data_IF_959386986481
#
_entry.id   IF_959386986481
#
_cell.length_a   1.000
_cell.length_b   1.000
_cell.length_c   1.000
_cell.angle_alpha   90.00
_cell.angle_beta   90.00
_cell.angle_gamma   90.00
#
_symmetry.space_group_name_H-M   'P 1'
#
loop_
_entity.id
_entity.type
_entity.pdbx_description
1 polymer ?
#
# COMPACT_ATOMS: atom_id res chain seq x y z
N UNK A 1 -25.85 -26.68 -41.18
CA UNK A 1 -24.75 -25.44 -41.48
C UNK A 1 -24.40 -24.49 -40.14
N UNK A 2 -22.97 -25.46 -40.28
CA UNK A 2 -22.62 -24.57 -38.49
C UNK A 2 -21.94 -23.18 -37.97
N UNK A 3 -22.42 -22.83 -37.70
CA UNK A 3 -21.66 -21.08 -37.45
C UNK A 3 -20.67 -20.82 -36.70
N UNK A 4 -19.78 -20.45 -36.67
CA UNK A 4 -18.37 -20.22 -35.83
C UNK A 4 -18.54 -19.22 -34.95
N UNK A 5 -18.50 -19.82 -33.79
CA UNK A 5 -18.96 -18.24 -32.44
C UNK A 5 -17.36 -18.13 -32.37
N UNK A 6 -17.70 -16.67 -32.62
CA UNK A 6 -16.06 -15.76 -32.57
C UNK A 6 -15.85 -15.12 -30.88
N UNK A 7 -14.69 -16.23 -30.28
CA UNK A 7 -14.48 -16.00 -28.82
C UNK A 7 -13.94 -14.46 -28.93
N UNK A 8 -14.36 -14.03 -28.00
CA UNK A 8 -13.68 -12.40 -27.84
C UNK A 8 -11.95 -12.05 -27.42
N UNK A 9 -11.25 -11.62 -27.83
CA UNK A 9 -9.86 -11.26 -27.97
C UNK A 9 -9.97 -10.86 -26.00
N UNK A 10 -9.03 -11.71 -25.53
CA UNK A 10 -8.34 -11.48 -24.10
C UNK A 10 -7.77 -10.46 -24.46
N UNK A 11 -7.97 -8.94 -23.67
CA UNK A 11 -6.91 -7.98 -23.71
C UNK A 11 -6.33 -7.48 -22.34
N UNK A 12 -4.76 -8.11 -22.48
CA UNK A 12 -4.07 -8.33 -21.54
C UNK A 12 -3.98 -6.75 -20.96
N UNK A 13 -4.46 -6.56 -19.56
CA UNK A 13 -4.48 -5.03 -18.92
C UNK A 13 -2.80 -5.21 -18.36
N UNK A 14 -1.89 -4.53 -18.45
CA UNK A 14 -0.91 -4.40 -17.34
C UNK A 14 -1.49 -3.43 -16.66
N UNK A 15 -2.08 -3.87 -15.74
CA UNK A 15 -2.19 -2.65 -14.73
C UNK A 15 -0.64 -2.71 -13.93
N UNK A 16 -0.66 -1.83 -13.33
CA UNK A 16 0.71 -1.03 -12.67
C UNK A 16 0.47 -0.92 -10.87
N UNK A 17 -0.87 -1.39 -10.86
CA UNK A 17 -1.53 -1.53 -9.48
C UNK A 17 -0.73 -3.05 -8.84
N UNK A 18 0.52 -2.63 -8.11
CA UNK A 18 0.55 -3.89 -7.14
C UNK A 18 -0.52 -4.10 -6.04
N UNK A 19 -1.61 -5.34 -6.22
CA UNK A 19 -1.65 -5.69 -5.38
C UNK A 19 -1.05 -6.79 -4.96
N UNK A 20 -0.53 -6.00 -3.67
CA UNK A 20 0.40 -6.71 -2.82
C UNK A 20 -0.50 -7.71 -2.00
N UNK A 21 -0.16 -9.00 -2.37
CA UNK A 21 -0.72 -9.84 -1.34
C UNK A 21 0.36 -9.83 0.29
N UNK A 22 -0.07 -9.67 0.79
CA UNK A 22 0.63 -9.40 2.37
C UNK A 22 0.50 -10.37 3.00
N UNK A 23 1.97 -11.38 2.66
CA UNK A 23 2.12 -12.34 4.00
C UNK A 23 1.48 -12.18 5.41
N UNK A 24 0.35 -12.64 5.30
CA UNK A 24 -0.40 -12.41 6.43
C UNK A 24 0.34 -13.21 7.55
N UNK A 25 1.35 -12.86 9.00
CA UNK A 25 0.99 -12.87 9.97
C UNK A 25 -0.31 -13.09 11.10
N UNK A 26 -0.37 -14.00 11.43
CA UNK A 26 -1.52 -14.34 12.38
C UNK A 26 -2.10 -14.15 13.24
N UNK A 27 -2.35 -12.48 13.72
CA UNK A 27 -2.79 -12.64 14.90
C UNK A 27 -4.27 -12.09 14.41
N UNK A 28 -4.75 -13.13 14.17
CA UNK A 28 -6.87 -13.88 13.82
C UNK A 28 -7.68 -12.96 14.49
N UNK A 29 -8.70 -12.54 12.96
CA UNK A 29 -9.19 -13.02 12.75
C UNK A 29 -10.09 -12.81 11.24
N UNK A 30 -9.69 -12.86 10.23
CA UNK A 30 -10.50 -13.05 9.21
C UNK A 30 -10.06 -14.01 8.16
N UNK A 31 -10.67 -15.48 8.36
CA UNK A 31 -9.67 -16.33 7.38
C UNK A 31 -10.62 -16.43 6.07
N UNK A 32 -10.25 -15.93 4.76
CA UNK A 32 -10.74 -16.96 3.67
C UNK A 32 -10.79 -15.86 2.51
N UNK A 33 -9.57 -15.86 1.82
CA UNK A 33 -9.77 -15.67 0.63
C UNK A 33 -8.35 -15.09 -0.37
N UNK A 34 -7.29 -16.45 -1.13
CA UNK A 34 -6.58 -16.51 -1.50
C UNK A 34 -6.14 -17.92 -2.00
N UNK A 35 -7.02 -19.26 -2.51
CA UNK A 35 -6.28 -20.00 -3.21
C UNK A 35 -7.11 -20.02 -4.68
N UNK A 36 -6.55 -19.40 -5.87
CA UNK A 36 -6.65 -20.75 -7.07
C UNK A 36 -6.14 -19.89 -8.34
N UNK A 37 -4.91 -19.98 -7.99
CA UNK A 37 -3.97 -20.37 -9.86
C UNK A 37 -2.55 -19.54 -9.87
N UNK A 38 -1.52 -20.98 -9.88
CA UNK A 38 -0.21 -21.07 -10.78
C UNK A 38 -0.07 -21.98 -11.12
N UNK A 39 -0.40 -22.92 -11.98
CA UNK A 39 -0.11 -23.95 -12.87
C UNK A 39 0.22 -23.74 -14.16
N UNK A 40 1.81 -23.51 -14.30
CA UNK A 40 2.55 -24.02 -15.40
C UNK A 40 3.68 -22.76 -15.41
N UNK A 41 5.28 -23.82 -15.44
CA UNK A 41 5.98 -24.43 -16.38
C UNK A 41 6.87 -23.74 -16.91
N UNK A 42 8.15 -23.47 -16.35
CA UNK A 42 9.09 -23.53 -17.28
C UNK A 42 10.66 -23.53 -16.63
N UNK A 43 11.53 -24.34 -17.23
CA UNK A 43 12.80 -25.19 -17.07
C UNK A 43 14.07 -24.67 -17.47
N UNK A 44 14.86 -25.02 -17.03
CA UNK A 44 16.47 -23.81 -16.80
C UNK A 44 17.09 -24.21 -17.92
N UNK A 45 16.94 -22.56 -18.58
CA UNK A 45 18.64 -22.52 -20.04
C UNK A 45 19.72 -22.06 -19.00
N UNK A 46 20.81 -23.80 -19.57
CA UNK A 46 22.16 -22.60 -18.44
C UNK A 46 22.91 -21.64 -18.99
N UNK A 47 23.44 -20.92 -17.80
CA UNK A 47 23.86 -19.72 -18.16
C UNK A 47 25.28 -20.07 -18.09
N UNK A 48 26.05 -20.24 -18.96
CA UNK A 48 27.87 -20.55 -19.04
C UNK A 48 28.10 -19.21 -18.60
N UNK A 49 28.98 -18.94 -17.05
CA UNK A 49 29.75 -17.91 -16.18
C UNK A 49 31.16 -18.24 -17.54
N UNK A 50 31.51 -16.91 -17.93
CA UNK A 50 32.91 -16.65 -18.59
C UNK A 50 33.01 -15.53 -17.23
N UNK A 51 34.27 -15.95 -16.44
CA UNK A 51 34.49 -14.91 -15.54
C UNK A 51 35.52 -13.77 -16.78
N UNK A 52 35.22 -12.28 -16.53
CA UNK A 52 36.99 -11.56 -17.01
C UNK A 52 36.87 -10.84 -15.82
N UNK A 53 37.83 -11.14 -14.99
CA UNK A 53 38.40 -10.19 -13.95
C UNK A 53 38.55 -8.77 -13.95
N UNK A 54 37.72 -7.65 -13.91
CA UNK A 54 37.85 -6.14 -14.58
C UNK A 54 37.35 -5.77 -12.67
N UNK A 55 38.41 -6.26 -11.32
CA UNK A 55 38.19 -5.32 -10.15
C UNK A 55 38.03 -3.43 -10.31
N UNK A 56 36.24 -3.66 -10.64
CA UNK A 56 36.17 -1.98 -10.73
C UNK A 56 35.09 -1.79 -8.98
N UNK A 57 36.95 -1.32 -8.24
CA UNK A 57 36.16 -0.60 -6.92
C UNK A 57 34.78 0.44 -7.01
N UNK A 58 33.27 0.37 -7.11
CA UNK A 58 32.57 1.34 -7.25
C UNK A 58 33.01 2.20 -6.02
N UNK A 59 33.48 3.22 -5.62
CA UNK A 59 33.46 4.17 -4.70
C UNK A 59 32.23 5.32 -4.59
N UNK A 60 31.14 3.90 -3.73
CA UNK A 60 30.12 4.69 -3.69
C UNK A 60 30.40 5.67 -2.46
N UNK A 61 30.14 6.90 -2.72
CA UNK A 61 30.25 8.19 -2.22
C UNK A 61 29.44 7.47 -1.11
N UNK A 62 29.66 7.46 0.51
CA UNK A 62 28.20 7.20 1.39
C UNK A 62 27.76 8.87 1.52
N UNK A 63 26.46 9.04 0.52
CA UNK A 63 25.95 10.25 1.12
C UNK A 63 25.91 10.45 2.34
N UNK A 64 25.57 11.31 2.86
CA UNK A 64 25.87 11.70 4.58
C UNK A 64 24.55 11.55 4.39
N UNK A 65 24.09 11.02 5.47
CA UNK A 65 22.22 9.98 5.67
C UNK A 65 21.95 11.86 6.34
N UNK A 66 21.67 12.50 5.94
CA UNK A 66 20.92 13.52 6.89
C UNK A 66 20.13 13.06 8.05
N UNK A 67 20.51 13.45 9.43
CA UNK A 67 20.10 13.29 10.34
C UNK A 67 18.48 13.96 10.27
N UNK A 68 17.10 13.26 9.65
CA UNK A 68 16.35 13.77 10.01
C UNK A 68 15.77 14.10 11.78
N UNK A 69 15.51 15.36 11.58
CA UNK A 69 15.39 15.50 13.20
C UNK A 69 13.85 14.70 13.58
N UNK A 70 14.85 13.78 14.15
CA UNK A 70 13.90 12.94 14.77
C UNK A 70 12.62 13.14 15.82
N UNK A 71 13.08 14.73 16.76
CA UNK A 71 11.93 15.13 17.72
C UNK A 71 11.01 15.46 16.97
N UNK A 72 10.91 15.73 16.14
CA UNK A 72 9.38 16.41 15.62
C UNK A 72 8.77 15.38 14.98
N UNK A 73 9.75 14.32 13.81
CA UNK A 73 8.67 13.03 13.40
C UNK A 73 8.38 12.31 14.53
N UNK A 74 8.54 12.12 15.66
CA UNK A 74 8.26 11.63 17.15
C UNK A 74 6.87 12.08 17.21
N UNK A 75 6.77 13.56 17.62
CA UNK A 75 5.93 14.08 18.14
C UNK A 75 4.71 13.95 17.03
N UNK A 76 5.26 14.14 15.34
CA UNK A 76 3.65 14.01 14.23
C UNK A 76 3.18 12.47 14.56
N UNK A 77 3.79 11.41 14.43
CA UNK A 77 3.71 9.91 14.85
C UNK A 77 2.80 9.90 16.26
N UNK A 78 2.88 10.19 17.21
CA UNK A 78 1.99 10.29 18.27
C UNK A 78 1.03 10.86 18.14
N UNK A 79 0.94 12.13 17.37
CA UNK A 79 -0.95 12.16 17.37
C UNK A 79 -1.22 11.87 16.16
N UNK A 80 -0.77 11.27 15.09
CA UNK A 80 -1.09 10.24 14.24
C UNK A 80 -1.66 9.34 14.94
N UNK A 81 -1.01 8.59 15.72
CA UNK A 81 -1.25 7.55 16.59
C UNK A 81 -2.77 7.46 17.60
N UNK A 82 -2.56 8.77 17.96
CA UNK A 82 -3.52 9.23 19.22
C UNK A 82 -4.80 9.45 18.43
N UNK A 83 -4.83 9.73 17.10
CA UNK A 83 -6.11 10.30 16.16
C UNK A 83 -6.82 9.32 15.72
N UNK A 84 -5.62 8.12 14.99
CA UNK A 84 -5.78 6.41 14.42
C UNK A 84 -6.59 5.70 15.79
N UNK A 85 -6.33 5.87 16.72
CA UNK A 85 -6.82 5.16 17.80
C UNK A 85 -8.46 5.98 18.50
N UNK A 86 -8.69 6.80 18.65
CA UNK A 86 -9.50 7.86 18.62
C UNK A 86 -10.72 7.40 17.54
N UNK A 87 -10.20 7.15 15.92
CA UNK A 87 -11.08 7.09 15.21
C UNK A 87 -11.23 5.72 14.50
N UNK A 88 -10.24 4.55 14.58
CA UNK A 88 -9.91 3.50 13.63
C UNK A 88 -9.45 2.91 15.23
N UNK A 89 -9.58 2.58 16.34
CA UNK A 89 -9.72 1.77 17.51
C UNK A 89 -8.03 1.89 17.64
N UNK A 90 -7.53 0.83 18.85
CA UNK A 90 -6.58 0.81 18.93
C UNK A 90 -5.19 -0.33 18.30
N UNK A 91 -6.53 -1.12 17.83
CA UNK A 91 -5.57 -1.82 16.77
C UNK A 91 -4.27 -1.01 15.73
N UNK A 92 -5.22 -0.60 15.08
CA UNK A 92 -4.80 0.28 13.99
C UNK A 92 -3.70 1.61 14.27
N UNK A 93 -3.99 1.55 15.81
CA UNK A 93 -2.73 2.95 16.31
C UNK A 93 -1.55 2.16 16.62
N UNK A 94 -1.30 1.19 16.86
CA UNK A 94 -0.71 -0.09 17.60
C UNK A 94 0.23 -0.25 16.01
N UNK A 95 -0.74 -0.61 14.81
CA UNK A 95 -0.13 -0.90 13.73
C UNK A 95 0.52 0.14 12.93
N UNK A 96 -0.10 1.41 12.91
CA UNK A 96 0.23 2.52 12.32
C UNK A 96 2.40 2.85 13.32
N UNK A 97 2.08 2.61 14.70
CA UNK A 97 3.35 2.76 15.26
C UNK A 97 4.67 1.61 15.35
N UNK A 98 3.96 0.65 14.94
CA UNK A 98 5.25 -0.59 14.06
C UNK A 98 5.69 -0.42 12.49
N UNK A 99 4.89 0.52 11.67
CA UNK A 99 4.83 1.11 10.46
C UNK A 99 6.32 2.04 10.82
N UNK A 100 5.96 2.81 11.83
CA UNK A 100 7.28 4.15 11.84
C UNK A 100 8.55 3.38 12.31
N UNK A 101 8.79 1.91 12.61
CA UNK A 101 9.97 1.44 12.95
C UNK A 101 10.70 0.62 11.67
N UNK A 102 10.10 0.98 10.67
CA UNK A 102 10.71 0.10 8.97
C UNK A 102 11.66 0.76 8.81
N UNK A 103 12.63 0.42 8.35
CA UNK A 103 14.11 1.46 8.03
C UNK A 103 13.75 1.19 6.82
N UNK A 104 14.83 2.12 6.05
CA UNK A 104 14.76 2.32 4.75
C UNK A 104 15.41 1.35 4.05
N UNK A 105 14.92 0.22 3.24
CA UNK A 105 15.03 -0.89 2.26
C UNK A 105 14.43 -2.31 2.89
N UNK A 106 13.72 -2.17 4.15
CA UNK A 106 12.77 -3.31 4.33
C UNK A 106 12.08 -4.36 3.39
N UNK A 107 11.83 -3.35 2.18
CA UNK A 107 10.86 -4.33 0.98
C UNK A 107 12.22 -4.60 0.27
N UNK A 108 13.04 -5.70 0.48
CA UNK A 108 13.74 -6.24 -0.75
C UNK A 108 14.84 -4.95 -0.93
N UNK A 109 15.11 -4.25 0.21
CA UNK A 109 16.25 -3.09 -0.10
C UNK A 109 15.52 -2.02 -0.85
N UNK A 110 14.37 -1.97 -1.46
CA UNK A 110 12.79 -1.39 -2.52
C UNK A 110 12.24 -0.09 -1.34
N UNK A 111 11.95 -0.60 -0.47
CA UNK A 111 11.02 0.09 0.73
C UNK A 111 11.35 1.28 1.21
N UNK A 112 10.71 2.39 1.05
CA UNK A 112 10.97 3.64 1.91
C UNK A 112 10.74 3.72 3.60
N UNK A 113 11.42 3.93 4.32
CA UNK A 113 11.01 4.09 6.05
C UNK A 113 9.59 5.44 5.73
N UNK A 114 8.47 5.32 6.85
CA UNK A 114 7.33 5.63 6.86
C UNK A 114 8.16 7.33 6.69
N UNK A 115 7.28 8.27 5.58
CA UNK A 115 7.42 9.62 5.38
C UNK A 115 6.50 10.15 6.18
N UNK A 116 6.64 11.58 7.00
CA UNK A 116 6.09 12.85 7.73
C UNK A 116 5.04 13.24 6.97
N UNK A 117 5.15 13.55 5.89
CA UNK A 117 3.99 13.79 4.31
C UNK A 117 2.81 12.86 4.36
N UNK A 118 3.10 12.07 4.76
CA UNK A 118 1.71 10.94 4.93
C UNK A 118 0.95 10.84 6.09
N UNK A 119 2.08 11.47 7.47
CA UNK A 119 1.32 10.81 8.54
C UNK A 119 0.63 12.52 9.14
N UNK A 120 1.29 13.74 8.10
CA UNK A 120 0.36 14.98 7.94
C UNK A 120 -1.24 14.68 7.15
N UNK A 121 -1.33 13.80 5.97
CA UNK A 121 -2.52 13.60 5.23
C UNK A 121 -2.99 12.84 5.75
N UNK A 122 -2.25 11.46 6.70
CA UNK A 122 -3.39 10.88 7.45
C UNK A 122 -4.32 11.09 8.57
N UNK A 123 -3.81 12.64 9.43
CA UNK A 123 -4.19 13.08 10.24
C UNK A 123 -5.47 14.12 9.37
N UNK A 124 -5.31 14.59 8.58
CA UNK A 124 -6.30 15.60 8.21
C UNK A 124 -7.42 14.38 7.48
N UNK A 125 -6.95 13.26 6.54
CA UNK A 125 -8.13 12.52 6.21
C UNK A 125 -8.70 11.99 7.56
N UNK A 126 -8.36 11.44 8.45
CA UNK A 126 -8.85 11.07 9.97
C UNK A 126 -10.23 11.50 10.17
N UNK A 127 -9.79 13.50 10.16
CA UNK A 127 -10.89 14.66 11.10
C UNK A 127 -11.80 14.35 9.73
N UNK A 128 -11.10 14.09 8.49
CA UNK A 128 -12.89 14.66 7.37
C UNK A 128 -13.67 13.53 7.17
N UNK A 129 -13.64 12.15 7.58
CA UNK A 129 -14.21 10.90 7.25
C UNK A 129 -15.07 10.52 7.89
N UNK A 130 -16.38 9.61 8.03
CA UNK A 130 -16.59 8.73 8.97
C UNK A 130 -16.47 7.63 8.91
N UNK A 131 -15.24 6.81 9.52
CA UNK A 131 -15.04 5.85 9.33
C UNK A 131 -15.79 4.61 10.28
N UNK A 132 -16.94 5.16 10.78
CA UNK A 132 -17.88 4.48 11.75
C UNK A 132 -18.31 3.48 10.58
N UNK A 133 -17.98 1.88 11.30
CA UNK A 133 -18.44 0.38 10.54
C UNK A 133 -17.53 0.12 9.90
N UNK A 134 -16.55 0.61 9.31
CA UNK A 134 -15.67 -0.16 8.31
C UNK A 134 -14.81 -0.97 9.09
N UNK A 135 -14.23 -1.89 8.30
CA UNK A 135 -12.63 -2.80 8.79
C UNK A 135 -11.66 -2.79 8.21
N UNK A 136 -11.21 -1.90 8.36
CA UNK A 136 -10.08 -0.62 8.28
C UNK A 136 -8.88 -1.73 8.63
N UNK A 137 -7.75 -1.73 7.61
CA UNK A 137 -6.73 -1.93 7.86
C UNK A 137 -5.80 -0.74 7.93
N UNK A 138 -4.00 -0.88 8.23
CA UNK A 138 -3.20 0.09 7.90
C UNK A 138 -1.81 -0.38 7.82
N UNK A 139 -1.05 -0.29 6.21
CA UNK A 139 0.12 -0.40 5.83
C UNK A 139 0.84 0.14 4.87
N UNK A 140 2.02 0.18 4.90
CA UNK A 140 3.18 0.75 4.34
C UNK A 140 3.50 0.58 2.61
N UNK A 141 3.38 1.67 2.16
CA UNK A 141 3.59 1.56 0.58
C UNK A 141 5.30 1.38 0.46
N UNK A 142 5.53 1.12 -0.90
CA UNK A 142 6.93 0.87 -0.76
C UNK A 142 7.39 1.89 -0.69
N UNK A 143 6.76 3.62 -1.07
CA UNK A 143 6.98 4.75 -1.29
C UNK A 143 7.19 5.47 0.43
N UNK A 144 6.95 4.50 1.27
CA UNK A 144 7.17 5.35 2.71
C UNK A 144 5.64 5.83 3.17
N UNK A 145 4.47 5.65 2.04
CA UNK A 145 3.36 6.41 2.47
C UNK A 145 2.17 5.36 3.55
N UNK A 146 1.68 5.67 4.05
CA UNK A 146 0.64 5.53 4.89
C UNK A 146 -0.48 4.74 4.06
N UNK A 147 -1.31 3.47 3.68
CA UNK A 147 -1.98 2.66 2.68
C UNK A 147 -3.55 2.78 3.90
N UNK A 148 -4.08 3.09 3.81
CA UNK A 148 -5.67 2.47 4.44
C UNK A 148 -6.82 1.75 3.72
N UNK A 149 -6.88 0.45 3.79
CA UNK A 149 -7.94 -0.46 3.21
C UNK A 149 -9.11 -1.36 4.25
N UNK A 150 -10.25 -1.35 3.32
CA UNK A 150 -10.98 -1.72 3.42
C UNK A 150 -12.64 -2.57 3.09
N UNK A 151 -13.17 -3.76 2.75
CA UNK A 151 -13.60 -4.25 1.46
C UNK A 151 -14.98 -3.56 1.37
N UNK A 152 -15.12 -2.83 0.31
CA UNK A 152 -16.64 -2.64 0.04
C UNK A 152 -17.93 -3.50 0.47
N UNK A 153 -19.48 -2.97 -0.30
CA UNK A 153 -20.41 -3.73 -0.33
C UNK A 153 -19.85 -4.69 -0.96
N UNK A 154 -19.15 -5.50 -2.30
CA UNK A 154 -18.92 -6.55 -2.46
C UNK A 154 -18.36 -6.98 -2.25
N UNK A 155 -17.31 -6.87 -0.93
CA UNK A 155 -16.66 -7.64 -0.35
C UNK A 155 -15.13 -7.09 -1.00
N UNK A 156 -14.92 -6.74 -2.13
CA UNK A 156 -13.75 -6.12 -2.75
C UNK A 156 -13.20 -5.26 -1.81
N UNK A 157 -11.81 -5.62 -2.52
CA UNK A 157 -10.95 -4.15 -1.46
C UNK A 157 -11.00 -3.00 -2.09
N UNK A 158 -10.79 -1.68 -1.60
CA UNK A 158 -11.04 -0.19 -1.21
C UNK A 158 -9.68 -0.07 -0.86
N UNK A 159 -8.95 0.64 -1.43
CA UNK A 159 -7.21 1.25 -1.15
C UNK A 159 -6.70 2.64 -1.42
N UNK A 160 -6.52 3.25 -0.25
CA UNK A 160 -6.09 4.85 -0.04
C UNK A 160 -4.79 5.08 -0.17
N UNK A 161 -3.74 5.42 -0.82
CA UNK A 161 -2.36 5.55 -0.60
C UNK A 161 -2.44 7.36 -0.18
N UNK A 162 -1.91 7.49 1.14
CA UNK A 162 -2.04 9.11 1.72
C UNK A 162 -0.91 9.63 1.30
N UNK A 163 -0.55 10.62 0.40
CA UNK A 163 -0.10 11.38 0.18
C UNK A 163 -0.16 12.95 1.47
N UNK A 164 0.89 13.95 1.35
CA UNK A 164 0.34 15.23 2.46
C UNK A 164 -1.05 15.78 2.31
N UNK A 165 -0.97 16.12 0.91
CA UNK A 165 -2.67 16.80 0.25
C UNK A 165 -3.62 16.00 -0.37
N UNK A 166 -3.07 15.07 -0.91
CA UNK A 166 -3.69 14.30 -2.13
C UNK A 166 -3.53 12.57 -1.16
N UNK A 167 -4.51 12.00 -2.05
CA UNK A 167 -4.84 10.55 -1.76
C UNK A 167 -4.94 10.13 -3.31
N UNK A 168 -4.45 8.58 -3.85
CA UNK A 168 -4.63 7.71 -4.58
C UNK A 168 -5.95 6.44 -4.41
N UNK A 169 -6.72 6.53 -4.85
CA UNK A 169 -8.06 5.69 -4.25
C UNK A 169 -7.94 4.18 -5.13
N UNK A 170 -7.44 3.41 -5.02
CA UNK A 170 -8.28 2.10 -5.56
C UNK A 170 -9.11 1.75 -5.34
N UNK A 171 -10.41 1.18 -6.53
CA UNK A 171 -11.25 0.35 -5.81
C UNK A 171 -11.46 -0.97 -6.96
N UNK A 172 -11.52 -1.96 -6.27
CA UNK A 172 -11.05 -3.34 -7.00
C UNK A 172 -12.14 -3.13 -7.92
N UNK A 173 -12.94 -3.89 -7.28
CA UNK A 173 -14.53 -4.09 -7.55
C UNK A 173 -14.93 -3.14 -8.82
N UNK A 174 -14.30 -1.75 -9.15
CA UNK A 174 -14.47 -1.24 -10.39
C UNK A 174 -13.40 -1.08 -11.27
N UNK A 175 -11.94 -1.65 -10.80
CA UNK A 175 -10.81 -1.55 -11.42
C UNK A 175 -10.30 0.09 -11.29
N UNK A 176 -11.24 0.96 -11.14
CA UNK A 176 -10.47 2.72 -11.03
C UNK A 176 -9.98 3.07 -10.05
N UNK A 177 -8.78 4.06 -10.35
CA UNK A 177 -7.42 4.39 -9.78
C UNK A 177 -7.34 5.82 -9.85
N UNK A 178 -7.90 6.39 -8.72
CA UNK A 178 -7.94 7.94 -8.91
C UNK A 178 -7.06 8.46 -8.12
N UNK A 179 -6.73 9.71 -8.41
CA UNK A 179 -5.99 11.16 -7.68
C UNK A 179 -6.90 11.88 -6.95
N UNK A 180 -7.29 12.06 -6.36
CA UNK A 180 -8.22 12.79 -5.54
C UNK A 180 -7.64 13.88 -4.03
N UNK A 181 -7.67 15.30 -3.87
CA UNK A 181 -7.41 15.82 -3.46
C UNK A 181 -7.87 15.73 -1.58
N UNK A 182 -7.35 15.33 0.08
CA UNK A 182 -7.83 15.46 0.70
C UNK A 182 -8.73 16.28 1.36
N UNK A 183 -10.44 16.05 0.63
CA UNK A 183 -10.66 17.26 1.36
C UNK A 183 -12.54 16.43 1.61
N UNK A 184 -13.45 17.13 2.15
CA UNK A 184 -14.39 17.08 2.87
C UNK A 184 -15.20 16.03 1.98
N UNK A 185 -15.45 16.72 0.34
CA UNK A 185 -16.26 16.07 -0.38
C UNK A 185 -15.92 14.48 -1.42
N UNK A 186 -14.63 15.02 -1.50
CA UNK A 186 -13.84 14.18 -2.43
C UNK A 186 -13.88 12.85 -1.21
N UNK A 187 -13.24 12.75 -0.30
CA UNK A 187 -13.49 11.88 0.87
C UNK A 187 -15.17 11.35 1.35
N UNK A 188 -15.76 11.77 1.24
CA UNK A 188 -17.16 11.56 0.75
C UNK A 188 -17.33 10.86 0.26
N UNK A 189 -17.05 11.38 -0.93
CA UNK A 189 -17.47 10.37 -2.32
C UNK A 189 -17.08 9.19 -2.25
N UNK A 190 -16.09 9.16 -1.79
CA UNK A 190 -15.11 8.23 -1.71
C UNK A 190 -15.60 6.54 -1.04
N UNK A 191 -16.15 7.33 0.32
CA UNK A 191 -16.82 6.51 0.87
C UNK A 191 -18.33 6.18 1.15
N UNK A 192 -19.26 6.90 0.22
CA UNK A 192 -20.05 6.45 -0.17
C UNK A 192 -20.36 5.69 -0.98
N UNK A 193 -19.25 5.70 -2.27
CA UNK A 193 -19.17 4.52 -3.14
C UNK A 193 -18.86 3.07 -2.67
N UNK A 194 -17.95 3.10 -1.87
CA UNK A 194 -18.18 1.63 -0.98
C UNK A 194 -18.60 1.44 -0.06
N UNK A 195 -19.69 2.03 0.75
CA UNK A 195 -20.63 1.62 1.37
C UNK A 195 -21.90 0.85 0.60
#
# INVERSE_FOLDING_TARGET
>A
MNHPVSRPAVQEFASSGCAWLAYAEPDRTIAGFAEARLRQVATPAQLRWTASAGQTYLLLDPQPITRRDRTASHQLLERAAAKTAAKLGAQAARRLQRLATYPDGWDQGQGRALADDSLLGLERLLDLADWSGLDVALFLSRDGQVLVNWPDAQGEVVELEIARDHFTCFMASTGDEIELPIEARAVSDVLARSR
#
